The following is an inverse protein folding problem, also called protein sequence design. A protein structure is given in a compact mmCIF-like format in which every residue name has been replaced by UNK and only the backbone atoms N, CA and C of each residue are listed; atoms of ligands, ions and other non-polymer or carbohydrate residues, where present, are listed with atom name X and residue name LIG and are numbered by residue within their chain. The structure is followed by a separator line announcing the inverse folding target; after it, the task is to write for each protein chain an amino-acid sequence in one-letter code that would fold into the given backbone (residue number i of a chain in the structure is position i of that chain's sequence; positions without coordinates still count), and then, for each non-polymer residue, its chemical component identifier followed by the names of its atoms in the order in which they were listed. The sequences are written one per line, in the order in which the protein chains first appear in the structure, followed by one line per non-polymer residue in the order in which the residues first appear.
data_IF_416337549376
#
_entry.id   IF_416337549376
#
_cell.length_a   1.000
_cell.length_b   1.000
_cell.length_c   1.000
_cell.angle_alpha   90.00
_cell.angle_beta   90.00
_cell.angle_gamma   90.00
#
_symmetry.space_group_name_H-M   'P 1'
#
loop_
_entity.id
_entity.type
_entity.pdbx_description
1 polymer ?
2 non-polymer ?
3 water ?
#
# COMPACT_ATOMS: atom_id res chain seq x y z
N UNK A 11 -0.05 -14.39 -18.87
CA UNK A 11 0.26 -15.15 -20.07
C UNK A 11 -0.88 -15.07 -21.09
N UNK A 12 -2.09 -14.85 -20.57
CA UNK A 12 -3.29 -14.78 -21.39
C UNK A 12 -3.94 -13.41 -21.24
N UNK A 13 -4.45 -12.88 -22.35
CA UNK A 13 -5.16 -11.61 -22.37
C UNK A 13 -6.54 -11.82 -22.99
N UNK A 14 -7.40 -10.82 -22.83
CA UNK A 14 -8.76 -10.91 -23.31
C UNK A 14 -9.70 -11.70 -22.44
N UNK A 15 -9.34 -11.94 -21.17
CA UNK A 15 -10.15 -12.71 -20.24
C UNK A 15 -10.33 -11.93 -18.93
N UNK A 16 -11.52 -12.06 -18.34
CA UNK A 16 -11.77 -11.64 -16.96
C UNK A 16 -12.07 -12.86 -16.12
N UNK A 17 -11.55 -12.86 -14.87
CA UNK A 17 -11.76 -13.96 -13.92
C UNK A 17 -12.23 -13.35 -12.60
N UNK A 18 -13.49 -12.97 -12.54
CA UNK A 18 -14.08 -12.44 -11.31
C UNK A 18 -14.37 -13.61 -10.38
N UNK A 19 -13.64 -13.69 -9.26
CA UNK A 19 -13.77 -14.80 -8.36
C UNK A 19 -13.14 -16.06 -8.93
N UNK A 20 -13.95 -17.07 -9.22
CA UNK A 20 -13.45 -18.29 -9.81
C UNK A 20 -14.03 -18.57 -11.19
N UNK A 21 -14.63 -17.57 -11.81
CA UNK A 21 -15.31 -17.73 -13.10
C UNK A 21 -14.58 -16.93 -14.17
N UNK A 22 -14.30 -17.59 -15.29
CA UNK A 22 -13.64 -16.96 -16.43
C UNK A 22 -14.68 -16.51 -17.46
N UNK A 23 -14.54 -15.28 -17.94
CA UNK A 23 -15.43 -14.73 -18.96
C UNK A 23 -14.58 -14.15 -20.07
N UNK A 24 -14.85 -14.58 -21.31
CA UNK A 24 -14.23 -13.94 -22.46
C UNK A 24 -14.77 -12.52 -22.59
N UNK A 25 -13.86 -11.56 -22.72
CA UNK A 25 -14.26 -10.16 -22.64
C UNK A 25 -13.35 -9.32 -23.52
N UNK A 26 -13.92 -8.25 -24.07
CA UNK A 26 -13.18 -7.23 -24.80
C UNK A 26 -13.40 -5.88 -24.14
N UNK A 27 -12.65 -4.89 -24.62
CA UNK A 27 -12.74 -3.54 -24.06
C UNK A 27 -14.16 -2.99 -24.18
N UNK A 28 -14.87 -3.35 -25.25
CA UNK A 28 -16.18 -2.77 -25.48
C UNK A 28 -17.27 -3.35 -24.59
N UNK A 29 -16.97 -4.38 -23.81
CA UNK A 29 -17.94 -4.98 -22.91
C UNK A 29 -18.07 -4.26 -21.57
N UNK A 30 -17.34 -3.16 -21.38
CA UNK A 30 -17.32 -2.46 -20.10
C UNK A 30 -17.73 -1.00 -20.27
N UNK A 31 -18.57 -0.54 -19.35
CA UNK A 31 -19.06 0.83 -19.35
C UNK A 31 -18.23 1.67 -18.38
N UNK A 32 -17.85 2.87 -18.82
CA UNK A 32 -16.98 3.73 -18.02
C UNK A 32 -17.83 4.51 -17.03
N UNK A 33 -17.53 4.36 -15.74
CA UNK A 33 -18.26 5.05 -14.68
C UNK A 33 -17.47 6.24 -14.13
N UNK A 34 -16.47 6.71 -14.86
CA UNK A 34 -15.70 7.87 -14.46
C UNK A 34 -14.33 7.47 -13.92
N UNK A 35 -13.47 8.48 -13.83
CA UNK A 35 -12.11 8.29 -13.39
C UNK A 35 -12.02 8.35 -11.86
N UNK A 36 -11.07 7.60 -11.31
CA UNK A 36 -10.69 7.72 -9.92
C UNK A 36 -9.49 8.65 -9.85
N UNK A 37 -9.72 9.87 -9.39
CA UNK A 37 -8.81 10.98 -9.59
C UNK A 37 -7.45 10.91 -8.94
N UNK A 38 -6.43 10.59 -9.75
CA UNK A 38 -5.00 10.73 -9.45
C UNK A 38 -4.23 10.05 -10.58
N UNK A 39 -2.95 10.40 -10.69
CA UNK A 39 -2.08 9.78 -11.65
C UNK A 39 -0.80 9.28 -11.01
N UNK A 40 -0.96 8.48 -9.94
CA UNK A 40 0.20 7.93 -9.24
C UNK A 40 1.06 7.09 -10.19
N UNK A 41 0.43 6.19 -10.93
CA UNK A 41 1.11 5.38 -11.94
C UNK A 41 0.55 5.65 -13.33
N UNK A 42 -0.74 5.42 -13.55
CA UNK A 42 -1.41 5.79 -14.78
C UNK A 42 -2.85 6.15 -14.51
N UNK A 43 -3.61 6.34 -15.58
CA UNK A 43 -5.03 6.66 -15.47
C UNK A 43 -5.80 5.44 -15.02
N UNK A 44 -6.65 5.61 -14.00
CA UNK A 44 -7.42 4.50 -13.44
C UNK A 44 -8.90 4.83 -13.59
N UNK A 45 -9.62 3.95 -14.29
CA UNK A 45 -11.05 4.10 -14.52
C UNK A 45 -11.83 3.13 -13.66
N UNK A 46 -13.02 3.56 -13.25
CA UNK A 46 -13.99 2.69 -12.61
C UNK A 46 -15.00 2.27 -13.67
N UNK A 47 -15.17 0.96 -13.84
CA UNK A 47 -15.93 0.45 -14.98
C UNK A 47 -16.84 -0.69 -14.53
N UNK A 48 -17.86 -0.93 -15.36
CA UNK A 48 -18.88 -1.92 -15.07
C UNK A 48 -18.83 -2.99 -16.17
N UNK A 49 -18.76 -4.24 -15.76
CA UNK A 49 -18.80 -5.36 -16.70
C UNK A 49 -20.27 -5.59 -17.09
N UNK A 50 -20.61 -5.27 -18.33
CA UNK A 50 -22.01 -5.33 -18.74
C UNK A 50 -22.58 -6.75 -18.78
N UNK A 51 -21.73 -7.77 -18.85
CA UNK A 51 -22.23 -9.14 -18.93
C UNK A 51 -22.70 -9.64 -17.57
N UNK A 52 -22.04 -9.23 -16.49
CA UNK A 52 -22.37 -9.69 -15.14
C UNK A 52 -22.85 -8.58 -14.21
N UNK A 53 -22.52 -7.32 -14.48
CA UNK A 53 -22.86 -6.23 -13.59
C UNK A 53 -21.82 -5.90 -12.54
N UNK A 54 -20.72 -6.65 -12.49
CA UNK A 54 -19.63 -6.33 -11.56
C UNK A 54 -18.99 -5.00 -11.93
N UNK A 55 -18.52 -4.29 -10.91
CA UNK A 55 -17.84 -3.01 -11.08
C UNK A 55 -16.37 -3.22 -10.72
N UNK A 56 -15.47 -2.84 -11.63
CA UNK A 56 -14.06 -3.12 -11.48
C UNK A 56 -13.23 -1.88 -11.79
N UNK A 57 -11.96 -1.93 -11.42
CA UNK A 57 -10.99 -0.88 -11.70
C UNK A 57 -10.11 -1.29 -12.87
N UNK A 58 -9.98 -0.39 -13.85
CA UNK A 58 -9.19 -0.64 -15.05
C UNK A 58 -8.21 0.52 -15.24
N UNK A 59 -6.93 0.18 -15.39
CA UNK A 59 -5.88 1.16 -15.68
C UNK A 59 -5.58 1.16 -17.16
N UNK A 60 -5.61 2.34 -17.77
CA UNK A 60 -5.42 2.48 -19.21
C UNK A 60 -3.99 2.98 -19.49
N UNK A 61 -3.22 2.17 -20.20
CA UNK A 61 -1.87 2.55 -20.64
C UNK A 61 -1.91 2.75 -22.14
N UNK A 62 -1.70 3.99 -22.59
CA UNK A 62 -1.68 4.29 -24.03
C UNK A 62 -0.31 3.98 -24.61
N UNK A 63 -0.29 3.45 -25.83
CA UNK A 63 1.00 3.13 -26.43
C UNK A 63 1.78 4.39 -26.81
N UNK A 64 1.10 5.51 -27.04
CA UNK A 64 1.78 6.76 -27.35
C UNK A 64 2.15 7.56 -26.11
N UNK A 65 1.81 7.06 -24.91
CA UNK A 65 2.04 7.79 -23.69
C UNK A 65 3.51 7.93 -23.34
N UNK A 66 3.75 8.61 -22.21
CA UNK A 66 5.10 8.87 -21.74
C UNK A 66 5.88 7.56 -21.59
N UNK A 67 7.15 7.60 -22.01
CA UNK A 67 7.98 6.40 -21.93
C UNK A 67 8.28 6.03 -20.48
N UNK A 68 8.60 7.03 -19.66
CA UNK A 68 8.92 6.75 -18.26
C UNK A 68 7.71 6.21 -17.52
N UNK A 69 6.52 6.76 -17.81
CA UNK A 69 5.32 6.31 -17.13
C UNK A 69 4.96 4.88 -17.50
N UNK A 70 5.15 4.50 -18.77
CA UNK A 70 4.79 3.17 -19.20
C UNK A 70 5.73 2.11 -18.62
N UNK A 71 7.00 2.46 -18.44
CA UNK A 71 7.93 1.51 -17.83
C UNK A 71 7.48 1.16 -16.41
N UNK A 72 6.94 2.13 -15.67
CA UNK A 72 6.48 1.89 -14.31
C UNK A 72 5.18 1.09 -14.28
N UNK A 73 4.30 1.31 -15.25
CA UNK A 73 3.03 0.60 -15.27
C UNK A 73 3.25 -0.88 -15.58
N UNK A 74 4.18 -1.19 -16.49
CA UNK A 74 4.51 -2.58 -16.75
C UNK A 74 5.24 -3.20 -15.58
N UNK A 75 6.12 -2.45 -14.93
CA UNK A 75 6.81 -2.95 -13.76
C UNK A 75 5.82 -3.35 -12.68
N UNK A 76 4.89 -2.45 -12.37
CA UNK A 76 3.86 -2.72 -11.38
C UNK A 76 3.03 -3.95 -11.74
N UNK A 77 2.69 -4.11 -13.03
CA UNK A 77 1.95 -5.29 -13.46
C UNK A 77 2.77 -6.56 -13.32
N UNK A 78 4.09 -6.48 -13.54
CA UNK A 78 4.93 -7.65 -13.40
C UNK A 78 4.88 -8.21 -11.99
N UNK A 79 4.93 -7.33 -10.98
CA UNK A 79 4.87 -7.77 -9.60
C UNK A 79 3.49 -8.32 -9.27
N UNK A 80 2.43 -7.67 -9.76
CA UNK A 80 1.07 -8.07 -9.40
C UNK A 80 0.75 -9.46 -9.96
N UNK A 81 1.21 -9.74 -11.18
CA UNK A 81 0.95 -11.05 -11.78
C UNK A 81 1.69 -12.16 -11.03
N UNK A 82 2.89 -11.87 -10.53
CA UNK A 82 3.66 -12.85 -9.78
C UNK A 82 3.12 -13.07 -8.37
N UNK A 83 2.37 -12.11 -7.82
CA UNK A 83 1.91 -12.17 -6.44
C UNK A 83 0.49 -12.72 -6.33
N UNK A 84 0.03 -13.48 -7.32
CA UNK A 84 -1.36 -13.91 -7.36
C UNK A 84 -1.76 -14.70 -6.11
N UNK A 85 -0.79 -15.35 -5.45
CA UNK A 85 -1.09 -16.21 -4.31
C UNK A 85 -0.86 -15.53 -2.96
N UNK A 86 -0.59 -14.22 -2.94
CA UNK A 86 -0.47 -13.50 -1.68
C UNK A 86 -1.77 -12.79 -1.36
N UNK A 87 -2.44 -13.13 -0.26
CA UNK A 87 -3.74 -12.53 0.05
C UNK A 87 -3.66 -11.10 0.57
N UNK A 88 -2.47 -10.53 0.70
CA UNK A 88 -2.28 -9.16 1.15
C UNK A 88 -1.79 -8.24 0.04
N UNK A 89 -1.83 -8.70 -1.21
CA UNK A 89 -1.40 -7.92 -2.36
C UNK A 89 -2.57 -7.85 -3.34
N UNK A 90 -2.75 -6.69 -3.97
CA UNK A 90 -3.88 -6.50 -4.87
C UNK A 90 -3.78 -7.47 -6.05
N UNK A 91 -4.95 -7.89 -6.55
CA UNK A 91 -5.04 -8.97 -7.51
C UNK A 91 -5.49 -8.44 -8.87
N UNK A 92 -4.79 -8.86 -9.93
CA UNK A 92 -5.17 -8.50 -11.29
C UNK A 92 -6.23 -9.49 -11.79
N UNK A 93 -7.29 -8.94 -12.39
CA UNK A 93 -8.39 -9.77 -12.90
C UNK A 93 -8.24 -10.13 -14.38
N UNK A 94 -7.38 -9.44 -15.11
CA UNK A 94 -7.20 -9.72 -16.52
C UNK A 94 -6.72 -8.50 -17.27
N UNK A 95 -6.37 -8.72 -18.54
CA UNK A 95 -5.81 -7.68 -19.38
C UNK A 95 -6.47 -7.70 -20.75
N UNK A 96 -6.49 -6.54 -21.39
CA UNK A 96 -6.98 -6.39 -22.75
C UNK A 96 -5.96 -5.58 -23.53
N UNK A 97 -5.48 -6.13 -24.64
CA UNK A 97 -4.46 -5.48 -25.46
C UNK A 97 -5.08 -5.15 -26.82
N UNK A 98 -5.15 -3.87 -27.13
CA UNK A 98 -5.65 -3.40 -28.41
C UNK A 98 -4.49 -2.81 -29.22
N UNK A 99 -4.81 -2.30 -30.40
CA UNK A 99 -3.79 -1.71 -31.26
C UNK A 99 -3.22 -0.42 -30.68
N UNK A 100 -3.94 0.26 -29.79
CA UNK A 100 -3.53 1.55 -29.29
C UNK A 100 -3.45 1.65 -27.77
N UNK A 101 -3.94 0.66 -27.03
CA UNK A 101 -3.96 0.75 -25.57
C UNK A 101 -3.83 -0.63 -24.94
N UNK A 102 -3.39 -0.63 -23.69
CA UNK A 102 -3.43 -1.79 -22.82
C UNK A 102 -4.31 -1.45 -21.63
N UNK A 103 -5.26 -2.33 -21.32
CA UNK A 103 -6.15 -2.17 -20.19
C UNK A 103 -5.85 -3.26 -19.16
N UNK A 104 -5.64 -2.84 -17.92
CA UNK A 104 -5.29 -3.74 -16.82
C UNK A 104 -6.48 -3.75 -15.86
N UNK A 105 -7.19 -4.87 -15.79
CA UNK A 105 -8.32 -4.98 -14.88
C UNK A 105 -7.83 -5.37 -13.50
N UNK A 106 -8.48 -4.82 -12.47
CA UNK A 106 -8.07 -5.08 -11.10
C UNK A 106 -9.29 -5.03 -10.19
N UNK A 107 -9.20 -5.74 -9.07
CA UNK A 107 -10.26 -5.69 -8.07
C UNK A 107 -10.41 -4.26 -7.55
N UNK A 108 -11.67 -3.84 -7.40
CA UNK A 108 -11.95 -2.48 -6.96
C UNK A 108 -11.95 -2.45 -5.43
N UNK A 109 -10.95 -1.77 -4.87
CA UNK A 109 -10.89 -1.55 -3.43
C UNK A 109 -11.72 -0.32 -3.06
N UNK A 110 -11.92 -0.14 -1.76
CA UNK A 110 -12.68 1.00 -1.29
C UNK A 110 -11.88 2.28 -1.28
N UNK A 111 -10.93 2.39 -0.34
CA UNK A 111 -10.20 3.62 -0.14
C UNK A 111 -8.79 3.30 0.34
N UNK A 112 -7.88 4.24 0.11
CA UNK A 112 -6.53 4.14 0.65
C UNK A 112 -6.49 4.71 2.06
N UNK A 113 -5.42 4.36 2.79
CA UNK A 113 -5.33 4.76 4.19
C UNK A 113 -5.17 6.27 4.34
N UNK A 114 -4.63 6.95 3.32
CA UNK A 114 -4.48 8.41 3.39
C UNK A 114 -5.83 9.10 3.39
N UNK A 115 -6.70 8.73 2.44
CA UNK A 115 -8.04 9.32 2.40
C UNK A 115 -8.87 8.92 3.62
N UNK A 116 -8.61 7.75 4.19
CA UNK A 116 -9.31 7.36 5.41
C UNK A 116 -8.95 8.30 6.57
N UNK A 117 -7.67 8.66 6.69
CA UNK A 117 -7.26 9.64 7.69
C UNK A 117 -7.92 11.00 7.45
N UNK A 118 -8.04 11.40 6.18
CA UNK A 118 -8.66 12.68 5.86
C UNK A 118 -10.14 12.67 6.20
N UNK A 119 -10.84 11.57 5.90
CA UNK A 119 -12.25 11.47 6.24
C UNK A 119 -12.46 11.39 7.75
N UNK A 120 -11.61 10.63 8.43
CA UNK A 120 -11.73 10.51 9.88
C UNK A 120 -11.50 11.85 10.57
N UNK A 121 -10.65 12.70 10.00
CA UNK A 121 -10.26 13.98 10.60
C UNK A 121 -9.67 13.80 12.00
N UNK A 122 -9.04 12.65 12.25
CA UNK A 122 -8.42 12.39 13.52
C UNK A 122 -7.64 11.08 13.54
N UNK A 123 -7.25 10.65 14.74
CA UNK A 123 -6.53 9.37 14.86
C UNK A 123 -7.36 8.18 14.40
N UNK A 124 -6.67 7.16 13.93
CA UNK A 124 -7.29 5.89 13.52
C UNK A 124 -7.07 4.88 14.64
N UNK A 125 -8.09 4.12 15.04
CA UNK A 125 -7.96 3.26 16.24
C UNK A 125 -6.87 2.21 16.10
N UNK A 126 -6.30 1.82 17.25
CA UNK A 126 -5.22 0.85 17.27
C UNK A 126 -5.66 -0.49 16.68
N UNK A 127 -6.91 -0.89 16.94
CA UNK A 127 -7.38 -2.19 16.47
C UNK A 127 -7.44 -2.25 14.95
N UNK A 128 -7.62 -1.11 14.28
CA UNK A 128 -7.55 -1.08 12.83
C UNK A 128 -6.09 -1.13 12.38
N UNK A 129 -5.22 -0.37 13.03
CA UNK A 129 -3.82 -0.36 12.63
C UNK A 129 -3.14 -1.69 12.91
N UNK A 130 -3.65 -2.47 13.87
CA UNK A 130 -3.12 -3.80 14.08
C UNK A 130 -3.32 -4.70 12.88
N UNK A 131 -4.56 -4.80 12.40
CA UNK A 131 -4.83 -5.62 11.21
C UNK A 131 -4.09 -5.09 10.00
N UNK A 132 -3.92 -3.78 9.90
CA UNK A 132 -3.16 -3.20 8.80
C UNK A 132 -1.69 -3.56 8.90
N UNK A 133 -1.14 -3.54 10.11
CA UNK A 133 0.27 -3.89 10.31
C UNK A 133 0.54 -5.33 9.89
N UNK A 134 -0.31 -6.26 10.34
CA UNK A 134 -0.14 -7.67 9.98
C UNK A 134 -0.11 -7.83 8.47
N UNK A 135 -1.04 -7.18 7.77
CA UNK A 135 -1.13 -7.35 6.31
C UNK A 135 0.08 -6.76 5.60
N UNK A 136 0.54 -5.58 6.04
CA UNK A 136 1.64 -4.92 5.33
C UNK A 136 2.95 -5.64 5.60
N UNK A 137 3.16 -6.14 6.82
CA UNK A 137 4.40 -6.85 7.13
C UNK A 137 4.47 -8.14 6.34
N UNK A 138 3.37 -8.90 6.28
CA UNK A 138 3.37 -10.17 5.58
C UNK A 138 3.47 -10.00 4.07
N UNK A 139 2.97 -8.89 3.54
CA UNK A 139 3.11 -8.63 2.11
C UNK A 139 4.56 -8.35 1.74
N UNK A 140 5.21 -7.44 2.48
CA UNK A 140 6.64 -7.19 2.27
C UNK A 140 7.45 -8.46 2.48
N UNK A 141 7.20 -9.18 3.57
CA UNK A 141 7.89 -10.44 3.81
C UNK A 141 7.69 -11.41 2.66
N UNK A 142 6.52 -11.37 2.03
CA UNK A 142 6.27 -12.25 0.89
C UNK A 142 7.08 -11.82 -0.32
N UNK A 143 7.25 -10.51 -0.50
CA UNK A 143 7.96 -10.01 -1.69
C UNK A 143 9.45 -10.28 -1.59
N UNK A 144 10.02 -10.14 -0.39
CA UNK A 144 11.44 -10.41 -0.22
C UNK A 144 11.74 -11.90 -0.38
N UNK A 145 10.94 -12.76 0.25
CA UNK A 145 11.26 -14.17 0.35
C UNK A 145 10.95 -14.92 -0.95
N UNK A 146 9.77 -14.70 -1.53
CA UNK A 146 9.38 -15.43 -2.73
C UNK A 146 9.86 -14.78 -4.02
N UNK A 147 10.31 -13.53 -3.98
CA UNK A 147 10.69 -12.84 -5.22
C UNK A 147 11.92 -11.94 -5.11
N UNK A 148 12.49 -11.74 -3.92
CA UNK A 148 13.61 -10.83 -3.79
C UNK A 148 13.29 -9.42 -4.23
N UNK A 149 12.06 -8.96 -4.04
CA UNK A 149 11.63 -7.61 -4.41
C UNK A 149 11.39 -6.82 -3.13
N UNK A 150 11.88 -5.58 -3.10
CA UNK A 150 11.54 -4.63 -2.05
C UNK A 150 10.67 -3.54 -2.65
N UNK A 151 9.74 -3.03 -1.84
CA UNK A 151 8.71 -2.12 -2.34
C UNK A 151 9.28 -0.74 -2.65
N UNK A 152 10.07 -0.19 -1.72
CA UNK A 152 10.75 1.10 -1.84
C UNK A 152 9.82 2.31 -1.77
N UNK A 153 8.53 2.11 -1.56
CA UNK A 153 7.63 3.25 -1.42
C UNK A 153 6.44 2.96 -0.49
N UNK A 154 6.73 2.51 0.73
CA UNK A 154 5.67 2.18 1.67
C UNK A 154 5.18 3.46 2.34
N UNK A 155 3.88 3.75 2.19
CA UNK A 155 3.27 4.95 2.74
C UNK A 155 1.75 4.77 2.70
N UNK A 156 1.02 5.52 3.53
CA UNK A 156 -0.44 5.28 3.65
C UNK A 156 -1.21 5.33 2.34
N UNK A 157 -0.76 6.07 1.33
CA UNK A 157 -1.51 6.12 0.09
C UNK A 157 -1.40 4.83 -0.72
N UNK A 158 -0.50 3.91 -0.36
CA UNK A 158 -0.36 2.65 -1.07
C UNK A 158 -0.90 1.48 -0.26
N UNK A 159 -1.71 1.76 0.76
CA UNK A 159 -2.38 0.75 1.56
C UNK A 159 -3.87 0.91 1.30
N UNK A 160 -4.48 -0.08 0.66
CA UNK A 160 -5.88 0.00 0.29
C UNK A 160 -6.75 -0.83 1.23
N UNK A 161 -7.99 -0.38 1.42
CA UNK A 161 -8.98 -1.10 2.20
C UNK A 161 -10.28 -1.13 1.41
N UNK A 162 -11.12 -2.13 1.68
CA UNK A 162 -12.37 -2.29 0.94
C UNK A 162 -13.53 -2.48 1.90
N UNK A 163 -14.73 -2.59 1.34
CA UNK A 163 -15.94 -2.65 2.15
C UNK A 163 -16.03 -3.95 2.95
N UNK A 164 -15.40 -5.02 2.47
CA UNK A 164 -15.43 -6.30 3.18
C UNK A 164 -14.33 -6.40 4.23
N UNK A 165 -13.54 -5.34 4.42
CA UNK A 165 -12.55 -5.32 5.47
C UNK A 165 -11.14 -5.72 5.06
N UNK A 166 -10.92 -6.09 3.80
CA UNK A 166 -9.60 -6.50 3.36
C UNK A 166 -8.64 -5.32 3.34
N UNK A 167 -7.36 -5.60 3.59
CA UNK A 167 -6.28 -4.62 3.58
C UNK A 167 -5.16 -5.18 2.71
N UNK A 168 -4.76 -4.43 1.68
CA UNK A 168 -3.80 -4.94 0.72
C UNK A 168 -2.81 -3.87 0.29
N UNK A 169 -1.56 -4.29 0.08
CA UNK A 169 -0.52 -3.46 -0.51
C UNK A 169 -0.72 -3.30 -2.01
N UNK A 170 -0.37 -2.14 -2.55
CA UNK A 170 -0.47 -1.89 -3.99
C UNK A 170 0.65 -0.97 -4.45
N UNK A 171 0.69 -0.74 -5.77
CA UNK A 171 1.59 0.18 -6.46
C UNK A 171 3.05 -0.22 -6.31
N UNK A 172 3.56 -1.03 -7.24
CA UNK A 172 4.93 -1.49 -7.23
C UNK A 172 5.74 -0.90 -8.39
N UNK A 173 5.39 0.31 -8.83
CA UNK A 173 5.98 0.87 -10.03
C UNK A 173 7.46 1.17 -9.93
N UNK A 174 7.97 1.42 -8.72
CA UNK A 174 9.39 1.67 -8.52
C UNK A 174 10.03 0.61 -7.63
N UNK A 175 9.39 -0.55 -7.51
CA UNK A 175 9.96 -1.64 -6.73
C UNK A 175 11.25 -2.15 -7.39
N UNK A 176 12.16 -2.64 -6.56
CA UNK A 176 13.44 -3.12 -7.03
C UNK A 176 13.65 -4.57 -6.67
N UNK A 177 14.44 -5.27 -7.49
CA UNK A 177 14.71 -6.69 -7.30
C UNK A 177 16.02 -6.96 -6.58
N UNK A 178 16.51 -5.99 -5.80
CA UNK A 178 17.82 -6.08 -5.13
C UNK A 178 18.95 -6.32 -6.13
N UNK A 188 13.61 6.47 -6.55
CA UNK A 188 13.61 6.98 -5.18
C UNK A 188 12.19 7.33 -4.74
N UNK A 189 11.84 6.90 -3.53
CA UNK A 189 10.50 7.13 -3.02
C UNK A 189 10.31 8.58 -2.58
N UNK A 190 9.18 8.78 -1.89
CA UNK A 190 8.88 10.08 -1.33
C UNK A 190 9.81 10.39 -0.18
N UNK A 191 10.37 11.60 -0.19
CA UNK A 191 11.39 12.00 0.78
C UNK A 191 10.89 11.92 2.22
N UNK A 192 9.59 12.09 2.44
CA UNK A 192 9.07 12.14 3.80
C UNK A 192 9.12 10.79 4.50
N UNK A 193 9.16 9.68 3.75
CA UNK A 193 9.13 8.35 4.33
C UNK A 193 10.45 7.59 4.14
N UNK A 194 11.50 8.26 3.65
CA UNK A 194 12.73 7.57 3.32
C UNK A 194 13.56 7.29 4.56
N UNK A 195 14.11 6.07 4.63
CA UNK A 195 14.87 5.65 5.79
C UNK A 195 16.19 6.41 5.88
N UNK A 196 16.77 6.50 7.09
CA UNK A 196 18.08 7.17 7.23
C UNK A 196 19.16 6.61 6.31
N UNK A 197 19.24 5.29 6.14
CA UNK A 197 20.29 4.73 5.29
C UNK A 197 20.02 5.00 3.82
N UNK A 198 18.75 5.13 3.42
CA UNK A 198 18.48 5.55 2.04
C UNK A 198 18.91 6.99 1.79
N UNK A 199 18.79 7.84 2.81
CA UNK A 199 19.25 9.23 2.67
C UNK A 199 20.77 9.29 2.67
N UNK A 200 21.41 8.54 3.57
CA UNK A 200 22.86 8.57 3.76
C UNK A 200 23.38 7.14 3.77
N UNK A 201 23.67 6.58 2.59
CA UNK A 201 24.09 5.18 2.54
C UNK A 201 25.47 4.99 3.14
N UNK A 202 25.78 3.79 3.67
CA UNK A 202 27.10 3.48 4.25
C UNK A 202 28.22 3.44 3.21
N UNK A 209 21.83 -3.36 1.92
CA UNK A 209 21.88 -2.11 2.69
C UNK A 209 20.47 -1.64 3.06
N UNK A 210 19.67 -1.36 2.03
CA UNK A 210 18.30 -0.90 2.20
C UNK A 210 17.31 -2.05 2.27
N UNK A 211 17.75 -3.25 2.66
CA UNK A 211 16.84 -4.37 2.79
C UNK A 211 15.82 -4.12 3.89
N UNK A 212 16.19 -3.36 4.93
CA UNK A 212 15.34 -3.09 6.08
C UNK A 212 14.74 -1.68 6.04
N UNK A 213 14.71 -1.05 4.86
CA UNK A 213 14.32 0.35 4.80
C UNK A 213 12.81 0.54 4.77
N UNK A 214 12.06 -0.39 4.18
CA UNK A 214 10.61 -0.29 4.22
C UNK A 214 10.07 -0.46 5.64
N UNK A 215 10.83 -1.09 6.54
CA UNK A 215 10.41 -1.18 7.95
C UNK A 215 10.32 0.21 8.56
N UNK A 216 11.30 1.06 8.28
CA UNK A 216 11.25 2.44 8.78
C UNK A 216 10.03 3.16 8.21
N UNK A 217 9.76 3.01 6.91
CA UNK A 217 8.60 3.67 6.32
C UNK A 217 7.30 3.20 6.97
N UNK A 218 7.22 1.91 7.32
CA UNK A 218 6.03 1.38 7.97
C UNK A 218 5.82 2.00 9.35
N UNK A 219 6.91 2.24 10.08
CA UNK A 219 6.78 2.85 11.39
C UNK A 219 6.37 4.31 11.31
N UNK A 220 6.92 5.04 10.34
CA UNK A 220 6.47 6.41 10.10
C UNK A 220 4.99 6.44 9.73
N UNK A 221 4.55 5.49 8.90
CA UNK A 221 3.14 5.45 8.51
C UNK A 221 2.25 5.15 9.71
N UNK A 222 2.69 4.27 10.62
CA UNK A 222 1.87 3.93 11.78
C UNK A 222 1.75 5.11 12.74
N UNK A 223 2.84 5.83 12.97
CA UNK A 223 2.79 7.02 13.81
C UNK A 223 1.83 8.04 13.20
N UNK A 224 1.84 8.18 11.88
CA UNK A 224 0.99 9.17 11.23
C UNK A 224 -0.48 8.82 11.40
N UNK A 225 -0.86 7.57 11.09
CA UNK A 225 -2.26 7.19 11.20
C UNK A 225 -2.73 7.12 12.65
N UNK A 226 -1.85 6.73 13.58
CA UNK A 226 -2.23 6.62 14.98
C UNK A 226 -2.50 7.96 15.63
N UNK A 227 -1.89 9.05 15.13
CA UNK A 227 -2.08 10.37 15.71
C UNK A 227 -2.81 11.34 14.80
N UNK A 228 -2.93 11.03 13.51
CA UNK A 228 -3.51 11.96 12.56
C UNK A 228 -2.61 13.11 12.16
N UNK A 229 -1.32 13.07 12.53
CA UNK A 229 -0.38 14.15 12.25
C UNK A 229 0.91 13.55 11.72
N UNK A 230 1.43 14.11 10.63
CA UNK A 230 2.71 13.64 10.10
C UNK A 230 3.86 14.13 10.97
N UNK A 231 4.83 13.26 11.31
CA UNK A 231 5.85 13.66 12.31
C UNK A 231 6.75 14.81 11.87
N UNK A 232 6.93 15.04 10.57
CA UNK A 232 7.73 16.14 10.06
C UNK A 232 6.84 17.04 9.20
N UNK A 233 5.91 17.74 9.85
CA UNK A 233 4.89 18.50 9.14
C UNK A 233 5.19 19.99 9.04
N UNK A 234 6.30 20.46 9.62
CA UNK A 234 6.65 21.87 9.58
C UNK A 234 7.73 22.19 8.57
N UNK A 235 8.00 21.27 7.63
CA UNK A 235 9.05 21.49 6.63
C UNK A 235 8.48 22.11 5.36
N UNK A 236 9.24 23.03 4.77
CA UNK A 236 8.81 23.75 3.58
C UNK A 236 9.52 23.31 2.30
N UNK A 237 10.55 22.46 2.41
CA UNK A 237 11.21 21.86 1.25
C UNK A 237 11.50 20.40 1.56
N UNK A 238 11.75 19.62 0.50
CA UNK A 238 12.06 18.20 0.69
C UNK A 238 13.35 18.02 1.49
N UNK A 239 14.39 18.80 1.17
CA UNK A 239 15.67 18.61 1.84
C UNK A 239 15.55 18.85 3.35
N UNK A 240 14.67 19.76 3.77
CA UNK A 240 14.52 20.00 5.21
C UNK A 240 13.98 18.77 5.92
N UNK A 241 13.11 17.98 5.26
CA UNK A 241 12.61 16.76 5.88
C UNK A 241 13.74 15.76 6.05
N UNK A 242 14.60 15.62 5.03
CA UNK A 242 15.71 14.69 5.13
C UNK A 242 16.67 15.09 6.24
N UNK A 243 16.81 16.39 6.49
CA UNK A 243 17.70 16.85 7.55
C UNK A 243 17.15 16.50 8.92
N UNK A 244 15.84 16.62 9.12
CA UNK A 244 15.25 16.29 10.41
C UNK A 244 15.22 14.79 10.65
N UNK A 245 15.11 13.98 9.59
CA UNK A 245 15.17 12.53 9.75
C UNK A 245 16.54 12.12 10.29
N UNK A 246 17.60 12.77 9.80
CA UNK A 246 18.94 12.38 10.23
C UNK A 246 19.36 13.06 11.53
N UNK A 247 18.91 14.29 11.78
CA UNK A 247 19.38 15.02 12.95
C UNK A 247 18.59 14.75 14.21
N UNK A 248 17.28 14.50 14.11
CA UNK A 248 16.43 14.36 15.29
C UNK A 248 16.31 12.90 15.74
N UNK A 249 15.85 12.73 16.98
CA UNK A 249 15.50 11.40 17.46
C UNK A 249 14.35 10.84 16.63
N UNK A 250 14.21 9.52 16.57
CA UNK A 250 13.06 8.93 15.87
C UNK A 250 11.75 9.40 16.50
N UNK A 251 10.73 9.69 15.69
CA UNK A 251 9.44 10.12 16.25
C UNK A 251 8.78 8.98 17.01
N UNK A 252 8.44 9.23 18.27
CA UNK A 252 7.87 8.19 19.11
C UNK A 252 6.35 8.24 19.05
N UNK A 253 5.73 7.15 19.48
CA UNK A 253 4.29 7.10 19.65
C UNK A 253 3.91 7.81 20.96
N UNK A 254 2.97 8.75 20.93
CA UNK A 254 2.61 9.47 22.17
C UNK A 254 2.15 8.52 23.26
N UNK A 255 2.59 8.79 24.49
CA UNK A 255 2.37 7.90 25.62
C UNK A 255 1.11 8.12 26.42
N UNK A 256 0.28 9.11 26.07
CA UNK A 256 -0.93 9.41 26.82
C UNK A 256 -2.18 9.30 25.94
N UNK A 257 -2.18 8.38 24.99
CA UNK A 257 -3.36 8.12 24.17
C UNK A 257 -3.91 6.71 24.39
N UNK A 258 -3.52 6.06 25.49
CA UNK A 258 -4.04 4.75 25.77
C UNK A 258 -3.50 3.62 24.91
N UNK A 259 -2.49 3.87 24.08
CA UNK A 259 -1.89 2.81 23.29
C UNK A 259 -1.30 1.75 24.21
N UNK A 260 -1.42 0.49 23.82
CA UNK A 260 -0.87 -0.58 24.62
C UNK A 260 0.64 -0.63 24.51
N UNK A 261 1.27 -1.28 25.50
CA UNK A 261 2.72 -1.36 25.50
C UNK A 261 3.27 -2.06 24.28
N UNK A 262 2.50 -3.00 23.71
CA UNK A 262 2.96 -3.73 22.53
C UNK A 262 3.00 -2.83 21.30
N UNK A 263 2.00 -1.95 21.14
CA UNK A 263 1.99 -1.04 20.01
C UNK A 263 3.17 -0.08 20.08
N UNK A 264 3.47 0.45 21.27
CA UNK A 264 4.61 1.36 21.41
C UNK A 264 5.92 0.63 21.17
N UNK A 265 6.03 -0.60 21.69
CA UNK A 265 7.25 -1.38 21.51
C UNK A 265 7.49 -1.70 20.05
N UNK A 266 6.44 -2.04 19.30
CA UNK A 266 6.60 -2.39 17.90
C UNK A 266 7.12 -1.19 17.10
N UNK A 267 6.53 -0.01 17.31
CA UNK A 267 6.92 1.16 16.54
C UNK A 267 8.34 1.57 16.87
N UNK A 268 8.75 1.42 18.13
CA UNK A 268 10.12 1.73 18.51
C UNK A 268 11.12 0.85 17.77
N UNK A 269 10.75 -0.40 17.50
CA UNK A 269 11.64 -1.30 16.78
C UNK A 269 11.67 -0.99 15.29
N UNK A 270 10.52 -0.66 14.70
CA UNK A 270 10.53 -0.22 13.30
C UNK A 270 11.41 1.02 13.12
N UNK A 271 11.39 1.94 14.10
CA UNK A 271 12.05 3.22 13.95
C UNK A 271 13.44 3.27 14.56
N UNK A 272 14.15 2.14 14.57
CA UNK A 272 15.56 2.15 14.93
C UNK A 272 16.34 2.92 13.87
N UNK A 273 17.23 3.82 14.31
CA UNK A 273 17.93 4.68 13.36
C UNK A 273 19.01 3.92 12.62
N UNK A 274 19.81 3.13 13.33
CA UNK A 274 20.87 2.33 12.72
C UNK A 274 20.24 1.10 12.08
N UNK A 275 20.29 1.03 10.76
CA UNK A 275 19.64 -0.07 10.04
C UNK A 275 20.23 -1.43 10.39
N UNK A 276 21.48 -1.47 10.85
CA UNK A 276 22.07 -2.74 11.27
C UNK A 276 21.35 -3.32 12.49
N UNK A 277 20.87 -2.45 13.38
CA UNK A 277 20.15 -2.90 14.57
C UNK A 277 18.64 -3.02 14.34
N UNK A 278 18.14 -2.64 13.18
CA UNK A 278 16.71 -2.71 12.91
C UNK A 278 16.30 -4.15 12.70
N UNK A 279 15.23 -4.62 13.37
CA UNK A 279 14.88 -6.05 13.31
C UNK A 279 14.47 -6.50 11.92
N UNK A 280 14.60 -7.80 11.69
CA UNK A 280 14.25 -8.40 10.43
C UNK A 280 12.76 -8.68 10.35
N UNK A 281 12.29 -9.01 9.14
CA UNK A 281 10.89 -9.38 8.97
C UNK A 281 10.55 -10.63 9.75
N UNK A 282 11.49 -11.59 9.79
CA UNK A 282 11.27 -12.83 10.52
C UNK A 282 11.15 -12.59 12.02
N UNK A 283 11.93 -11.64 12.55
CA UNK A 283 11.84 -11.27 13.94
C UNK A 283 10.61 -10.40 14.22
N UNK A 284 10.27 -9.49 13.29
CA UNK A 284 9.10 -8.63 13.48
C UNK A 284 7.81 -9.43 13.50
N UNK A 285 7.73 -10.49 12.68
CA UNK A 285 6.53 -11.32 12.66
C UNK A 285 6.35 -12.14 13.93
N UNK A 286 7.32 -12.11 14.84
CA UNK A 286 7.23 -12.78 16.13
C UNK A 286 6.95 -11.80 17.27
N UNK A 287 6.74 -10.53 16.97
CA UNK A 287 6.45 -9.55 18.00
C UNK A 287 5.06 -9.81 18.60
N UNK A 288 4.91 -9.46 19.87
CA UNK A 288 3.62 -9.70 20.54
C UNK A 288 2.51 -8.85 19.94
N UNK A 289 2.86 -7.73 19.30
CA UNK A 289 1.86 -6.92 18.62
C UNK A 289 1.30 -7.66 17.41
N UNK A 290 2.14 -8.42 16.72
CA UNK A 290 1.68 -9.16 15.54
C UNK A 290 0.87 -10.38 15.96
N UNK A 291 1.37 -11.13 16.92
CA UNK A 291 0.66 -12.34 17.38
C UNK A 291 -0.73 -11.99 17.89
N UNK A 292 -0.89 -10.79 18.47
CA UNK A 292 -2.20 -10.40 19.00
C UNK A 292 -3.23 -10.22 17.87
N UNK A 293 -2.87 -9.49 16.82
CA UNK A 293 -3.82 -9.20 15.76
C UNK A 293 -3.83 -10.26 14.67
N UNK A 294 -2.91 -11.21 14.70
CA UNK A 294 -3.01 -12.38 13.83
C UNK A 294 -4.22 -13.24 14.17
N UNK A 295 -4.72 -13.14 15.41
CA UNK A 295 -5.79 -14.00 15.89
C UNK A 295 -7.01 -13.27 16.41
N UNK A 296 -6.92 -11.96 16.66
CA UNK A 296 -8.05 -11.23 17.22
C UNK A 296 -9.11 -10.99 16.16
N UNK A 297 -10.38 -11.03 16.58
CA UNK A 297 -11.50 -10.75 15.69
C UNK A 297 -11.79 -9.25 15.75
N UNK A 298 -11.38 -8.53 14.71
CA UNK A 298 -11.63 -7.10 14.59
C UNK A 298 -12.57 -6.88 13.42
N UNK A 299 -13.66 -6.16 13.66
CA UNK A 299 -14.66 -5.90 12.63
C UNK A 299 -14.29 -4.61 11.89
N UNK A 300 -13.24 -4.72 11.07
CA UNK A 300 -12.80 -3.56 10.32
C UNK A 300 -13.77 -3.25 9.18
N UNK A 301 -14.60 -4.22 8.79
CA UNK A 301 -15.55 -3.98 7.72
C UNK A 301 -16.63 -2.97 8.14
N UNK A 302 -17.16 -3.12 9.36
CA UNK A 302 -18.17 -2.18 9.84
C UNK A 302 -17.56 -0.82 10.19
N UNK A 303 -16.33 -0.81 10.71
CA UNK A 303 -15.67 0.47 10.96
C UNK A 303 -15.41 1.22 9.67
N UNK A 304 -15.17 0.50 8.58
CA UNK A 304 -14.96 1.14 7.28
C UNK A 304 -16.24 1.81 6.78
N UNK A 305 -17.36 1.09 6.78
CA UNK A 305 -18.62 1.65 6.32
C UNK A 305 -19.00 2.90 7.10
N UNK A 306 -18.63 2.99 8.37
CA UNK A 306 -18.96 4.16 9.18
C UNK A 306 -18.15 5.36 8.76
N UNK A 307 -16.85 5.19 8.49
CA UNK A 307 -16.03 6.32 8.07
C UNK A 307 -16.49 6.82 6.70
N UNK A 308 -16.77 5.90 5.78
CA UNK A 308 -17.20 6.30 4.44
C UNK A 308 -18.53 7.05 4.45
N UNK A 309 -19.29 6.98 5.54
CA UNK A 309 -20.57 7.68 5.65
C UNK A 309 -20.44 8.96 6.47
N UNK A 310 -19.44 9.77 6.14
CA UNK A 310 -19.24 11.07 6.76
C UNK A 310 -18.99 12.11 5.68
N UNK A 311 -19.57 13.30 5.87
CA UNK A 311 -19.46 14.40 4.91
C UNK A 311 -19.98 13.99 3.54
#
# INVERSE_FOLDING_TARGET
MGHHHHHHSAKQTGYLTIGGQRYQAEINDLENLGEMGSGTCGQVWKMRFRKTGHVIAVKQMRRSGNKEENKRILMDLDVVLKSHDCPYIVQCFGTFITNTDVFIAMELMGTCAEKLKKRMQGPIPERILGKMTVAIVKALYYLKEKHGVIHRDVKPSNILLDERGQIKLCDFGISGRLVDSKAKTRSAGCAAYMAPERIDPPDPTKPDYDIRADVWSLGISLVELATGQFPYKNCKTDFEVLTKVLQEEPPLLPGHMGFSGDFQSFVKDCLTKDHRKRPKYNKLLEHSFIKRYETLEVDVASWFKDVMAKTESPRTSG
#
